data_IF_108905100322
#
_entry.id   IF_108905100322
#
_cell.length_a   1.000
_cell.length_b   1.000
_cell.length_c   1.000
_cell.angle_alpha   90.00
_cell.angle_beta   90.00
_cell.angle_gamma   90.00
#
_symmetry.space_group_name_H-M   'P 1'
#
loop_
_entity.id
_entity.type
_entity.pdbx_description
1 polymer ?
#
# COMPACT_ATOMS: atom_id res chain seq x y z
N UNK A 1 -25.36 -13.23 6.74
CA UNK A 1 -25.42 -13.20 7.90
C UNK A 1 -24.85 -12.00 8.50
N UNK A 2 -23.66 -11.08 7.34
CA UNK A 2 -23.14 -10.21 7.63
C UNK A 2 -24.07 -8.99 7.86
N UNK A 3 -24.11 -7.92 8.59
CA UNK A 3 -25.54 -6.91 8.94
C UNK A 3 -24.27 -5.47 8.80
N UNK A 4 -23.07 -5.74 8.63
CA UNK A 4 -22.23 -3.79 8.98
C UNK A 4 -21.18 -4.13 8.16
N UNK A 5 -19.97 -3.84 7.97
CA UNK A 5 -19.02 -3.37 7.39
C UNK A 5 -18.32 -2.24 8.59
N UNK A 6 -17.14 -2.99 9.61
CA UNK A 6 -16.36 -1.80 9.90
C UNK A 6 -15.17 -1.34 9.14
N UNK A 7 -15.05 -0.36 8.89
CA UNK A 7 -13.41 -0.08 8.13
C UNK A 7 -12.60 0.51 9.54
N UNK A 8 -11.62 0.53 9.23
CA UNK A 8 -10.40 1.12 9.78
C UNK A 8 -9.54 1.31 9.24
N UNK A 9 -8.62 2.44 9.49
CA UNK A 9 -7.76 3.47 9.09
C UNK A 9 -6.61 3.17 10.10
N UNK A 10 -5.24 3.01 9.53
CA UNK A 10 -4.12 3.34 10.49
C UNK A 10 -3.43 4.19 9.72
N UNK A 11 -2.78 5.44 10.69
CA UNK A 11 -1.41 6.05 9.56
C UNK A 11 -0.72 5.51 9.54
N UNK A 12 0.36 5.06 8.87
CA UNK A 12 1.50 4.78 8.78
C UNK A 12 2.47 6.16 8.73
N UNK A 13 2.22 7.24 8.07
CA UNK A 13 3.29 8.31 8.11
C UNK A 13 3.87 8.59 9.57
N UNK A 14 3.70 7.78 10.32
CA UNK A 14 4.67 8.57 11.92
C UNK A 14 5.56 7.50 12.07
N UNK A 15 5.99 6.75 10.97
CA UNK A 15 7.22 5.96 10.67
C UNK A 15 8.19 6.39 9.97
N UNK A 16 9.07 6.08 10.37
CA UNK A 16 10.54 6.39 9.19
C UNK A 16 10.58 5.65 8.33
N UNK A 17 10.86 6.52 7.45
CA UNK A 17 10.87 5.03 6.04
C UNK A 17 12.60 5.84 5.87
N UNK A 18 13.52 4.27 5.39
CA UNK A 18 14.97 4.48 5.23
C UNK A 18 15.12 5.27 3.75
N UNK A 19 16.39 6.21 3.51
CA UNK A 19 16.41 7.05 2.41
C UNK A 19 16.71 6.59 1.39
N UNK A 20 17.71 5.58 1.40
CA UNK A 20 18.03 3.86 0.67
C UNK A 20 16.86 3.37 0.06
N UNK A 21 15.39 3.48 0.77
CA UNK A 21 14.23 2.78 -0.02
C UNK A 21 13.62 3.95 -0.26
N UNK A 22 13.54 4.59 -0.38
CA UNK A 22 13.14 5.91 -1.14
C UNK A 22 12.99 5.81 -2.33
N UNK A 23 12.06 6.30 -3.70
CA UNK A 23 12.08 5.85 -5.05
C UNK A 23 12.60 4.61 -5.69
N UNK A 24 12.49 3.56 -4.80
CA UNK A 24 12.62 2.00 -4.70
C UNK A 24 11.57 1.13 -4.57
N UNK A 25 11.17 1.86 -3.35
CA UNK A 25 9.70 0.90 -3.06
C UNK A 25 8.82 2.16 -2.12
N UNK A 26 7.25 1.19 -2.82
CA UNK A 26 5.81 1.85 -2.52
C UNK A 26 6.33 1.90 -0.75
N UNK A 27 6.44 2.99 -0.16
CA UNK A 27 6.32 3.22 1.04
C UNK A 27 4.71 2.62 2.26
N UNK A 28 3.65 2.52 1.20
CA UNK A 28 2.88 1.92 1.85
C UNK A 28 2.85 0.54 1.74
N UNK A 29 3.57 -0.18 0.76
CA UNK A 29 4.02 -1.70 0.58
C UNK A 29 4.64 -2.01 1.61
N UNK A 30 6.02 -1.16 2.11
CA UNK A 30 6.74 -1.68 3.39
C UNK A 30 6.40 -1.34 4.80
N UNK A 31 5.49 -0.19 4.96
CA UNK A 31 4.83 0.02 6.52
C UNK A 31 3.81 -0.47 6.51
N UNK A 32 2.73 -0.76 5.39
CA UNK A 32 1.68 -1.70 5.79
C UNK A 32 2.00 -2.66 6.06
N UNK A 33 1.80 -3.78 6.54
CA UNK A 33 1.91 -4.34 7.68
C UNK A 33 1.35 -6.03 7.36
N UNK A 34 1.01 -6.15 6.42
CA UNK A 34 1.32 -7.18 5.97
C UNK A 34 2.31 -8.06 5.39
N UNK A 35 3.42 -7.11 5.52
CA UNK A 35 4.48 -7.97 4.59
C UNK A 35 5.52 -8.23 5.91
N UNK A 36 5.30 -7.62 7.03
CA UNK A 36 6.17 -8.06 7.77
C UNK A 36 5.61 -9.13 9.14
N UNK A 37 5.63 -9.84 8.88
CA UNK A 37 5.36 -10.97 10.19
C UNK A 37 4.98 -10.55 11.77
N UNK A 38 4.33 -10.70 12.20
CA UNK A 38 4.13 -10.53 13.59
C UNK A 38 4.38 -8.90 13.87
N UNK A 39 4.41 -7.74 13.03
CA UNK A 39 4.61 -6.60 12.91
C UNK A 39 3.21 -6.18 13.62
N UNK A 40 3.45 -4.66 14.40
CA UNK A 40 2.54 -4.00 15.50
C UNK A 40 1.35 -3.64 14.70
N UNK A 41 0.61 -3.73 13.84
CA UNK A 41 -0.80 -3.34 13.00
C UNK A 41 -0.84 -5.23 12.92
N UNK A 42 -0.55 -6.60 12.34
CA UNK A 42 -1.16 -7.57 12.49
C UNK A 42 -1.73 -7.75 13.84
N UNK A 43 -0.48 -7.62 15.14
CA UNK A 43 -1.24 -7.74 16.59
C UNK A 43 -2.41 -6.90 16.44
N UNK A 44 -2.45 -5.88 16.37
CA UNK A 44 -3.74 -4.87 16.48
C UNK A 44 -5.23 -5.46 15.76
N UNK A 45 -4.74 -5.82 14.31
CA UNK A 45 -5.89 -6.76 13.57
C UNK A 45 -6.70 -8.11 14.52
N UNK A 46 -5.44 -8.92 15.26
CA UNK A 46 -5.73 -10.13 15.80
C UNK A 46 -6.31 -9.72 17.05
N UNK A 47 -5.54 -8.43 17.54
CA UNK A 47 -6.40 -8.07 19.28
C UNK A 47 -7.94 -7.54 18.71
N UNK A 48 -8.24 -6.72 17.82
CA UNK A 48 -9.52 -6.17 17.42
C UNK A 48 -10.62 -7.47 17.05
N UNK A 49 -9.89 -8.45 16.61
CA UNK A 49 -10.84 -9.88 16.32
C UNK A 49 -10.86 -10.38 17.33
N UNK A 50 -9.90 -10.70 18.27
CA UNK A 50 -10.47 -11.54 19.89
C UNK A 50 -11.15 -11.02 20.13
N UNK A 51 -10.94 -9.48 20.32
CA UNK A 51 -12.20 -8.78 21.36
C UNK A 51 -13.67 -8.78 20.30
N UNK A 52 -13.65 -9.17 19.58
CA UNK A 52 -15.10 -8.85 18.65
C UNK A 52 -15.42 -10.24 19.47
N UNK A 53 -14.71 -10.97 18.82
CA UNK A 53 -15.39 -12.78 19.15
C UNK A 53 -15.17 -12.69 20.77
N UNK A 54 -14.49 -12.14 21.75
CA UNK A 54 -15.07 -11.92 23.53
C UNK A 54 -16.19 -10.99 23.94
N UNK A 55 -17.02 -10.28 22.60
CA UNK A 55 -18.22 -9.21 22.77
C UNK A 55 -19.47 -10.35 21.88
N UNK A 56 -18.98 -11.62 21.59
CA UNK A 56 -19.89 -12.62 20.76
C UNK A 56 -20.48 -11.65 19.45
N UNK A 57 -19.50 -11.40 18.93
CA UNK A 57 -19.45 -10.82 17.49
C UNK A 57 -18.89 -11.37 16.67
N UNK A 58 -19.47 -12.24 15.96
CA UNK A 58 -18.87 -13.15 14.73
C UNK A 58 -18.02 -12.30 13.43
N UNK A 59 -17.57 -12.26 13.08
CA UNK A 59 -16.08 -11.01 11.98
C UNK A 59 -15.90 -11.95 10.75
N UNK A 60 -15.34 -11.51 9.60
CA UNK A 60 -14.79 -11.88 9.10
C UNK A 60 -14.06 -10.95 8.07
N UNK A 61 -12.54 -11.10 8.54
CA UNK A 61 -11.80 -9.60 7.97
C UNK A 61 -10.18 -9.44 8.72
N UNK A 62 -9.42 -8.21 8.33
CA UNK A 62 -8.71 -8.07 9.26
C UNK A 62 -7.38 -9.40 8.86
N UNK A 63 -6.96 -10.16 9.79
CA UNK A 63 -5.86 -11.51 9.59
C UNK A 63 -6.96 -12.73 9.33
N UNK A 64 -7.92 -12.94 9.55
CA UNK A 64 -8.56 -14.39 9.19
C UNK A 64 -8.83 -14.34 7.49
N UNK A 65 -9.29 -13.20 6.85
CA UNK A 65 -9.48 -13.04 5.51
C UNK A 65 -8.39 -11.61 5.28
N UNK A 66 -7.72 -11.98 3.94
CA UNK A 66 -7.12 -10.36 3.47
C UNK A 66 -8.08 -9.71 3.21
N UNK A 67 -7.89 -8.03 3.86
CA UNK A 67 -9.09 -7.59 3.67
C UNK A 67 -9.58 -6.78 2.30
N UNK A 68 -8.78 -6.86 1.17
CA UNK A 68 -8.83 -6.56 0.23
C UNK A 68 -9.67 -7.84 -0.36
N UNK A 69 -10.15 -8.79 0.14
CA UNK A 69 -11.07 -9.94 -0.62
C UNK A 69 -12.19 -10.12 -0.06
N UNK A 70 -12.04 -9.04 1.34
CA UNK A 70 -14.16 -8.95 1.77
C UNK A 70 -14.57 -7.88 1.23
N UNK A 71 -14.42 -6.41 1.12
CA UNK A 71 -14.84 -5.40 0.23
C UNK A 71 -13.69 -4.95 0.01
N UNK A 72 -14.20 -4.20 -1.33
CA UNK A 72 -13.44 -3.10 -1.85
C UNK A 72 -13.00 -2.13 -0.88
N UNK A 73 -11.96 -2.22 0.06
CA UNK A 73 -11.15 -1.10 1.01
C UNK A 73 -11.77 0.44 0.94
N UNK A 74 -11.40 0.90 -0.61
CA UNK A 74 -11.47 2.76 -0.38
C UNK A 74 -12.56 2.92 -0.58
N UNK A 75 -13.69 2.17 -1.26
CA UNK A 75 -15.16 2.59 -0.96
C UNK A 75 -15.77 2.23 -0.05
N UNK A 76 -15.38 1.31 0.46
CA UNK A 76 -16.19 1.51 1.79
C UNK A 76 -15.49 2.27 2.89
N UNK A 77 -14.16 2.70 2.97
CA UNK A 77 -13.17 3.46 3.92
C UNK A 77 -14.06 5.55 3.25
N UNK A 78 -14.32 5.34 2.19
CA UNK A 78 -15.18 6.54 1.54
C UNK A 78 -16.23 6.30 2.13
N UNK A 79 -17.15 5.56 2.03
CA UNK A 79 -18.61 5.73 2.86
C UNK A 79 -19.00 5.57 4.51
N UNK A 80 -17.43 5.08 5.09
CA UNK A 80 -17.60 5.19 6.31
C UNK A 80 -17.17 6.49 6.85
N UNK A 81 -16.88 7.41 5.75
CA UNK A 81 -17.04 8.77 6.18
C UNK A 81 -15.48 8.96 6.79
N UNK A 82 -14.57 8.42 6.92
CA UNK A 82 -13.01 8.42 6.97
C UNK A 82 -12.02 9.31 6.52
N UNK A 83 -12.32 9.56 4.95
CA UNK A 83 -12.17 10.27 4.19
C UNK A 83 -12.19 10.28 2.43
N UNK A 84 -11.81 10.59 2.05
CA UNK A 84 -11.74 11.45 0.54
C UNK A 84 -11.07 10.50 -0.85
N UNK A 85 -11.82 9.70 -2.02
CA UNK A 85 -10.99 9.86 -2.84
C UNK A 85 -9.99 11.68 -3.50
N UNK A 86 -9.13 11.14 -4.12
CA UNK A 86 -8.32 12.11 -4.84
C UNK A 86 -8.47 11.67 -6.15
N UNK A 87 -7.68 12.63 -7.05
CA UNK A 87 -7.84 12.10 -8.81
C UNK A 87 -6.61 11.15 -8.76
N UNK A 88 -5.52 10.76 -8.12
CA UNK A 88 -5.06 9.72 -8.46
C UNK A 88 -5.52 8.14 -7.56
N UNK A 89 -7.07 8.63 -7.30
CA UNK A 89 -7.71 7.13 -6.70
C UNK A 89 -7.08 6.86 -5.57
N UNK A 90 -6.37 7.47 -5.10
CA UNK A 90 -6.18 6.79 -3.38
C UNK A 90 -6.90 7.06 -2.78
N UNK A 91 -7.22 6.80 -1.55
CA UNK A 91 -7.41 7.33 0.00
C UNK A 91 -6.91 8.27 0.47
N UNK A 92 -7.50 9.40 0.96
CA UNK A 92 -6.98 10.45 1.51
C UNK A 92 -7.82 10.54 2.81
N UNK A 93 -7.08 10.27 4.31
CA UNK A 93 -7.82 10.85 5.53
C UNK A 93 -7.11 12.31 5.56
N UNK A 94 -6.95 13.06 7.07
CA UNK A 94 -6.99 13.99 7.41
C UNK A 94 -5.40 14.58 6.84
N UNK A 95 -4.73 13.56 7.17
CA UNK A 95 -2.81 13.41 7.26
C UNK A 95 -2.36 13.02 6.12
N UNK A 96 -3.07 12.83 4.47
CA UNK A 96 -2.69 12.66 3.61
C UNK A 96 -2.83 11.57 3.05
N UNK A 97 -1.99 10.34 2.25
CA UNK A 97 -2.65 9.03 1.05
C UNK A 97 -2.13 8.09 2.40
N UNK A 98 -1.41 8.38 3.59
CA UNK A 98 -0.69 7.52 3.93
C UNK A 98 -1.16 6.17 5.34
N UNK A 99 -2.08 5.80 4.91
CA UNK A 99 -3.11 4.86 5.42
C UNK A 99 -3.28 3.77 4.89
N UNK A 100 -3.21 2.60 5.84
CA UNK A 100 -3.45 1.46 5.60
C UNK A 100 -5.41 0.86 5.59
N UNK A 101 -5.92 0.57 4.91
CA UNK A 101 -7.02 0.67 4.89
C UNK A 101 -7.19 -1.02 5.43
N UNK A 102 -8.38 -1.20 6.48
CA UNK A 102 -8.87 -2.90 7.17
C UNK A 102 -10.02 -3.09 7.30
N UNK A 103 -10.68 -4.07 6.48
CA UNK A 103 -12.54 -4.03 7.01
C UNK A 103 -12.64 -5.44 7.67
N UNK A 104 -13.97 -5.29 8.35
CA UNK A 104 -14.24 -6.49 9.11
C UNK A 104 -15.68 -6.99 8.67
N UNK A 105 -16.27 -7.55 8.26
CA UNK A 105 -18.06 -8.49 8.51
C UNK A 105 -18.29 -8.49 9.52
N UNK A 106 -18.98 -8.28 10.50
CA UNK A 106 -19.80 -8.46 11.42
C UNK A 106 -21.55 -8.77 11.21
N UNK A 107 -21.60 -9.66 12.12
CA UNK A 107 -23.00 -10.24 12.57
C UNK A 107 -24.25 -9.24 12.96
N UNK A 108 -23.48 -8.24 13.24
CA UNK A 108 -23.98 -6.70 14.38
C UNK A 108 -24.61 -5.82 13.19
N UNK A 109 -25.52 -5.26 13.61
CA UNK A 109 -25.54 -3.78 12.87
C UNK A 109 -24.94 -2.92 13.72
N UNK A 110 -24.74 -1.99 13.04
CA UNK A 110 -23.48 -0.58 13.32
C UNK A 110 -24.67 0.61 12.51
N UNK A 111 -24.60 1.56 12.82
CA UNK A 111 -25.25 2.92 12.13
C UNK A 111 -23.87 4.18 12.38
N UNK A 112 -23.02 3.54 13.36
CA UNK A 112 -21.71 4.69 13.41
C UNK A 112 -21.73 5.12 11.95
N UNK A 113 -21.76 6.35 11.61
CA UNK A 113 -20.39 6.73 10.41
C UNK A 113 -20.06 7.93 10.84
N UNK A 114 -18.50 8.16 10.87
CA UNK A 114 -18.11 9.17 10.98
C UNK A 114 -17.75 10.00 9.96
N UNK A 115 -17.83 11.49 9.84
CA UNK A 115 -17.68 12.33 9.13
C UNK A 115 -16.62 13.63 8.96
N UNK A 116 -15.79 13.10 8.65
CA UNK A 116 -14.09 13.81 8.46
C UNK A 116 -14.63 14.99 7.14
N UNK A 117 -14.02 16.26 7.79
CA UNK A 117 -14.26 17.13 6.68
C UNK A 117 -13.00 17.13 5.64
N UNK A 118 -12.60 16.62 5.02
CA UNK A 118 -11.69 16.88 4.08
C UNK A 118 -11.36 17.42 2.72
N UNK A 119 -10.42 18.63 2.86
CA UNK A 119 -10.80 19.35 1.29
C UNK A 119 -10.55 18.57 0.18
N UNK A 120 -11.33 18.60 -0.97
CA UNK A 120 -11.60 17.97 -2.17
C UNK A 120 -9.85 18.68 -3.08
N UNK A 121 -9.68 18.14 -4.03
CA UNK A 121 -9.14 18.29 -5.16
C UNK A 121 -9.18 19.87 -5.35
N UNK A 122 -8.20 20.64 -5.85
CA UNK A 122 -9.09 21.82 -6.79
C UNK A 122 -9.20 21.32 -8.22
N UNK A 123 -10.19 21.81 -8.52
CA UNK A 123 -10.19 21.61 -10.00
C UNK A 123 -9.32 21.63 -11.12
N UNK A 124 -8.43 22.56 -11.22
CA UNK A 124 -6.99 23.03 -11.60
C UNK A 124 -5.92 22.24 -11.38
N UNK A 125 -5.78 21.26 -10.45
CA UNK A 125 -4.79 20.59 -10.09
C UNK A 125 -4.56 19.43 -10.73
N UNK A 126 -3.80 19.14 -11.41
CA UNK A 126 -3.18 17.54 -12.22
C UNK A 126 -2.17 16.99 -11.75
N UNK A 127 -1.48 17.40 -11.32
CA UNK A 127 -0.36 17.49 -10.37
C UNK A 127 0.00 15.85 -10.28
N UNK A 128 -0.48 15.33 -9.95
CA UNK A 128 -0.52 13.22 -9.76
C UNK A 128 -0.31 12.69 -11.10
N UNK A 129 -1.19 13.44 -11.82
CA UNK A 129 -1.28 13.09 -13.48
C UNK A 129 -0.06 13.83 -13.92
N UNK A 130 0.57 14.40 -13.88
CA UNK A 130 1.94 14.99 -14.44
C UNK A 130 3.09 14.24 -13.94
N UNK A 131 2.77 14.01 -12.24
CA UNK A 131 3.72 13.09 -11.75
C UNK A 131 3.97 11.44 -12.10
N UNK A 132 2.92 11.00 -12.96
CA UNK A 132 2.75 9.89 -13.71
C UNK A 132 3.50 9.87 -14.49
N UNK A 133 4.38 8.86 -14.75
CA UNK A 133 5.60 8.50 -16.05
C UNK A 133 4.63 8.15 -17.17
N UNK A 134 4.43 6.87 -17.04
CA UNK A 134 3.41 6.03 -17.82
C UNK A 134 2.06 6.79 -18.53
N UNK A 135 1.98 7.56 -17.44
CA UNK A 135 0.46 7.89 -18.04
C UNK A 135 -0.90 7.31 -17.48
N UNK A 136 -0.51 6.23 -17.38
CA UNK A 136 -1.61 5.45 -16.19
C UNK A 136 -2.90 6.57 -15.70
N UNK A 137 -2.58 7.53 -14.83
CA UNK A 137 -3.60 8.36 -14.47
C UNK A 137 -4.18 9.00 -15.84
N UNK A 138 -4.58 8.57 -16.57
CA UNK A 138 -5.32 9.38 -18.12
C UNK A 138 -6.08 10.78 -17.88
N UNK A 139 -6.91 10.79 -16.89
CA UNK A 139 -7.88 11.77 -16.17
C UNK A 139 -7.91 11.85 -14.71
N UNK A 140 -9.08 12.84 -14.12
CA UNK A 140 -9.21 13.09 -12.76
C UNK A 140 -9.99 11.53 -12.68
N UNK A 141 -9.38 10.99 -10.99
CA UNK A 141 -10.23 9.60 -10.97
C UNK A 141 -10.19 8.27 -12.16
N UNK A 142 -9.38 8.13 -12.85
CA UNK A 142 -9.25 7.18 -14.14
C UNK A 142 -7.46 7.11 -13.97
N UNK A 143 -7.55 5.44 -14.10
CA UNK A 143 -6.18 4.93 -13.81
C UNK A 143 -6.85 3.35 -14.75
N UNK A 144 -5.16 3.50 -15.45
CA UNK A 144 -5.08 2.05 -16.21
C UNK A 144 -4.10 1.29 -15.55
N UNK A 145 -4.86 0.51 -14.79
CA UNK A 145 -3.91 -0.82 -14.06
C UNK A 145 -2.86 -1.42 -14.72
N UNK A 146 -2.75 -1.51 -16.21
CA UNK A 146 -1.68 -2.39 -16.81
C UNK A 146 -0.66 -1.45 -16.99
N UNK A 147 -0.64 -0.15 -17.06
CA UNK A 147 0.60 0.86 -17.40
C UNK A 147 0.93 1.44 -16.47
N UNK A 148 0.31 0.46 -15.04
CA UNK A 148 0.52 1.55 -13.81
C UNK A 148 2.12 1.05 -13.28
N UNK A 149 2.93 1.53 -13.14
CA UNK A 149 4.77 1.13 -12.76
C UNK A 149 4.20 0.28 -11.48
N UNK A 150 3.74 0.63 -10.30
CA UNK A 150 3.92 -0.34 -9.16
C UNK A 150 2.45 -1.46 -10.06
N UNK A 151 1.83 -1.84 -10.95
CA UNK A 151 1.42 -3.18 -11.62
C UNK A 151 2.22 -3.88 -12.05
N UNK A 152 3.11 -3.08 -12.97
CA UNK A 152 4.00 -3.99 -13.89
C UNK A 152 5.11 -4.43 -12.91
N UNK A 153 5.59 -3.64 -12.33
CA UNK A 153 6.76 -4.13 -11.44
C UNK A 153 6.57 -5.28 -9.95
N UNK A 154 5.42 -5.17 -9.71
CA UNK A 154 4.78 -5.76 -8.43
C UNK A 154 3.88 -7.16 -8.93
N UNK A 155 3.05 -6.88 -9.87
CA UNK A 155 2.34 -7.76 -10.66
C UNK A 155 2.30 -8.66 -12.11
N UNK A 156 3.13 -8.11 -13.07
CA UNK A 156 4.14 -8.06 -14.08
C UNK A 156 3.98 -9.14 -14.48
N UNK A 157 4.31 -9.72 -15.70
CA UNK A 157 5.06 -10.58 -16.15
C UNK A 157 6.53 -10.49 -16.75
N UNK A 158 6.97 -9.31 -16.72
CA UNK A 158 7.87 -8.78 -17.17
C UNK A 158 8.40 -7.74 -18.41
N UNK A 159 7.08 -7.55 -18.92
CA UNK A 159 7.06 -7.71 -20.55
C UNK A 159 6.63 -5.99 -20.25
N UNK A 160 6.60 -5.12 -21.01
CA UNK A 160 6.37 -3.78 -20.92
C UNK A 160 5.00 -3.78 -21.67
N UNK A 161 3.90 -3.34 -21.36
CA UNK A 161 2.75 -2.76 -22.00
C UNK A 161 3.16 -1.86 -23.29
N UNK A 162 2.47 -2.01 -24.08
CA UNK A 162 2.56 -0.94 -25.18
C UNK A 162 2.64 0.39 -25.31
N UNK A 163 3.69 1.13 -25.41
CA UNK A 163 3.97 2.74 -24.99
C UNK A 163 4.48 2.93 -23.22
N UNK A 164 4.89 1.78 -22.98
CA UNK A 164 6.01 1.96 -21.72
C UNK A 164 7.13 1.72 -22.03
N UNK A 165 7.96 2.34 -21.43
CA UNK A 165 9.61 2.08 -21.69
C UNK A 165 10.14 1.60 -20.72
N UNK A 166 11.40 1.17 -20.44
CA UNK A 166 12.25 1.00 -19.09
C UNK A 166 12.69 2.54 -18.43
N UNK A 167 12.74 3.40 -19.08
CA UNK A 167 13.16 4.73 -18.30
C UNK A 167 11.94 5.32 -17.44
N UNK A 168 10.77 4.82 -18.27
CA UNK A 168 9.40 5.36 -17.28
C UNK A 168 9.19 4.29 -15.81
N UNK A 169 10.07 3.78 -15.89
CA UNK A 169 9.70 3.13 -14.69
C UNK A 169 10.63 3.63 -13.29
N UNK A 170 11.84 4.13 -13.84
CA UNK A 170 12.54 4.82 -12.92
C UNK A 170 13.09 4.30 -12.32
N UNK A 171 13.73 4.30 -10.35
CA UNK A 171 13.80 3.15 -10.12
C UNK A 171 13.29 2.16 -9.11
N UNK A 172 11.91 2.38 -9.58
CA UNK A 172 11.21 1.69 -8.81
C UNK A 172 11.34 -0.05 -8.82
N UNK A 173 11.38 -0.18 -7.90
CA UNK A 173 12.42 -2.05 -7.61
C UNK A 173 10.30 -2.79 -7.19
N UNK A 174 9.96 -2.52 -6.48
CA UNK A 174 8.44 -2.69 -6.01
C UNK A 174 7.40 -1.70 -5.54
N UNK A 175 6.55 -1.44 -6.35
CA UNK A 175 5.13 -0.65 -6.08
C UNK A 175 5.74 1.19 -6.95
N UNK A 176 5.17 1.93 -6.26
CA UNK A 176 5.57 3.65 -7.11
C UNK A 176 4.45 4.16 -6.42
N UNK A 177 4.96 5.30 -6.02
CA UNK A 177 4.71 6.11 -5.05
C UNK A 177 4.46 7.43 -5.76
N UNK A 178 4.61 8.14 -7.12
CA UNK A 178 5.12 9.18 -7.98
C UNK A 178 3.69 9.60 -7.91
N UNK A 179 2.72 9.46 -7.92
CA UNK A 179 1.26 10.04 -7.94
C UNK A 179 0.67 10.82 -6.73
N UNK A 180 1.44 10.07 -5.64
CA UNK A 180 0.84 10.40 -3.96
C UNK A 180 1.85 11.11 -3.79
N UNK A 181 3.94 11.24 -4.13
CA UNK A 181 4.55 12.15 -3.78
C UNK A 181 4.56 13.65 -4.51
N UNK A 182 3.65 13.35 -5.73
CA UNK A 182 3.55 14.61 -6.22
C UNK A 182 2.38 15.34 -5.41
N UNK A 183 1.46 14.87 -5.20
CA UNK A 183 0.15 15.19 -4.23
C UNK A 183 0.77 16.29 -2.95
N UNK A 184 -0.59 17.85 -2.91
CA UNK A 184 0.54 18.87 -2.23
C UNK A 184 0.16 17.87 -0.79
N UNK A 185 -0.83 17.21 -0.40
CA UNK A 185 -1.70 16.97 0.82
C UNK A 185 -0.53 15.97 1.35
N UNK A 186 0.69 15.60 0.43
CA UNK A 186 1.71 14.74 1.44
C UNK A 186 3.15 15.35 1.12
N UNK A 187 3.13 16.27 0.47
CA UNK A 187 4.73 17.09 0.31
C UNK A 187 5.12 17.43 1.72
N UNK A 188 4.55 17.65 2.48
CA UNK A 188 4.85 18.07 3.84
C UNK A 188 5.29 17.20 4.72
N UNK A 189 4.90 15.64 4.10
CA UNK A 189 5.40 14.28 5.05
C UNK A 189 7.19 14.41 5.42
N UNK A 190 7.44 14.17 6.16
CA UNK A 190 9.42 14.40 6.39
C UNK A 190 9.44 12.93 6.82
N UNK A 191 10.13 11.61 5.83
CA UNK A 191 10.40 10.48 6.16
C UNK A 191 11.40 10.24 7.31
N UNK A 192 12.07 11.01 7.86
CA UNK A 192 13.11 10.93 8.43
C UNK A 192 12.91 11.20 9.67
N UNK A 193 11.59 11.51 10.44
CA UNK A 193 11.33 11.94 11.15
C UNK A 193 10.11 10.62 11.48
N UNK A 194 10.34 10.72 13.17
CA UNK A 194 9.02 9.59 13.18
C UNK A 194 10.02 8.02 14.50
N UNK A 195 8.44 7.40 14.41
CA UNK A 195 9.19 5.81 15.08
C UNK A 195 10.02 5.42 14.29
N UNK A 196 10.93 4.43 14.45
CA UNK A 196 11.36 3.16 13.43
C UNK A 196 10.54 2.09 13.09
N UNK A 197 9.92 1.42 12.07
CA UNK A 197 9.11 0.88 11.83
C UNK A 197 9.80 -0.72 12.26
N UNK A 198 9.01 -1.33 13.15
CA UNK A 198 9.86 -2.66 13.77
C UNK A 198 9.88 -3.83 13.02
N UNK A 199 11.34 -3.99 12.56
CA UNK A 199 11.86 -5.29 11.50
C UNK A 199 11.99 -4.51 10.29
N UNK A 200 11.79 -3.37 9.87
CA UNK A 200 11.95 -2.89 8.77
C UNK A 200 14.10 -2.89 8.52
N UNK A 201 14.65 -2.53 9.62
CA UNK A 201 16.17 -2.03 9.82
C UNK A 201 16.61 -3.50 9.77
N UNK A 202 16.20 -4.53 9.94
CA UNK A 202 16.13 -5.60 9.59
C UNK A 202 16.07 -6.48 8.27
N UNK A 203 15.20 -5.89 7.04
CA UNK A 203 15.09 -6.12 6.46
C UNK A 203 15.85 -4.92 4.86
N UNK A 204 16.25 -3.91 5.22
CA UNK A 204 16.82 -3.21 4.59
C UNK A 204 18.26 -3.58 3.84
N UNK A 205 18.79 -4.13 4.47
CA UNK A 205 20.19 -4.27 3.39
C UNK A 205 19.84 -5.79 2.59
N UNK A 206 18.90 -6.43 2.59
CA UNK A 206 18.23 -7.59 1.25
C UNK A 206 16.76 -7.04 0.25
N UNK A 207 16.99 -5.65 1.03
CA UNK A 207 16.19 -5.10 -0.07
C UNK A 207 17.01 -4.18 -0.91
N UNK A 208 18.14 -4.10 -0.85
CA UNK A 208 18.74 -3.14 -1.38
C UNK A 208 19.09 -4.00 -3.14
N UNK A 209 19.51 -3.28 -4.09
CA UNK A 209 19.66 -4.06 -5.31
C UNK A 209 20.82 -4.63 -5.67
N UNK A 210 21.68 -4.79 -4.79
CA UNK A 210 22.87 -5.22 -4.83
C UNK A 210 22.58 -6.86 -4.47
N UNK A 211 22.12 -6.89 -3.33
CA UNK A 211 21.33 -7.83 -2.38
C UNK A 211 20.79 -8.99 -3.84
N UNK A 212 19.86 -7.97 -3.87
CA UNK A 212 18.59 -9.04 -5.35
C UNK A 212 19.33 -9.61 -6.37
N UNK A 213 20.38 -8.56 -6.94
CA UNK A 213 20.84 -8.59 -8.13
C UNK A 213 22.22 -10.10 -7.86
N UNK A 214 23.00 -10.16 -6.37
CA UNK A 214 23.74 -11.52 -6.43
C UNK A 214 23.32 -12.63 -5.86
N UNK A 215 22.25 -12.16 -4.74
CA UNK A 215 21.66 -13.61 -4.48
C UNK A 215 21.28 -14.64 -5.22
N UNK A 216 21.36 -15.82 -4.51
CA UNK A 216 20.58 -16.58 -5.40
C UNK A 216 19.33 -16.71 -5.42
N UNK A 217 18.51 -17.82 -6.35
CA UNK A 217 17.07 -17.49 -6.25
C UNK A 217 16.58 -18.24 -4.36
N UNK A 218 17.44 -19.18 -4.12
CA UNK A 218 17.13 -19.79 -2.78
C UNK A 218 17.24 -18.96 -1.50
N UNK A 219 18.18 -18.19 -1.41
CA UNK A 219 18.15 -16.95 -0.89
C UNK A 219 17.40 -15.51 -0.28
N UNK A 220 16.81 -15.36 -2.13
CA UNK A 220 15.83 -14.40 -2.43
C UNK A 220 14.15 -15.19 -1.40
N UNK A 221 13.92 -16.65 -1.89
CA UNK A 221 13.25 -17.52 -1.12
C UNK A 221 12.94 -17.16 0.01
N UNK A 222 14.00 -18.10 0.91
CA UNK A 222 14.43 -17.97 2.14
C UNK A 222 14.15 -16.44 2.79
N UNK A 223 15.33 -15.60 2.42
CA UNK A 223 14.87 -14.40 3.01
C UNK A 223 14.16 -13.28 3.10
N UNK A 224 13.61 -13.12 1.40
CA UNK A 224 12.93 -11.82 1.05
C UNK A 224 11.44 -12.01 0.67
N UNK A 225 11.28 -13.32 0.26
CA UNK A 225 9.98 -13.57 -0.40
C UNK A 225 9.03 -13.64 0.92
N UNK A 226 9.29 -14.42 1.99
CA UNK A 226 8.81 -14.87 3.59
C UNK A 226 8.56 -13.99 4.32
N UNK A 227 9.45 -12.61 4.76
CA UNK A 227 9.71 -11.35 5.51
C UNK A 227 8.61 -10.35 4.50
N UNK A 228 9.03 -10.22 3.18
CA UNK A 228 8.58 -9.09 2.46
C UNK A 228 7.65 -9.76 0.84
N UNK A 229 7.14 -9.34 0.27
CA UNK A 229 5.90 -9.68 -1.01
C UNK A 229 5.61 -10.90 -0.92
N UNK A 230 5.57 -11.38 0.09
CA UNK A 230 4.42 -12.49 0.07
C UNK A 230 3.40 -12.87 -0.83
N UNK A 231 3.03 -12.03 -1.70
CA UNK A 231 2.14 -11.90 -2.83
C UNK A 231 3.49 -12.28 -4.24
N UNK A 232 4.85 -12.29 -3.81
CA UNK A 232 5.26 -12.55 -5.29
C UNK A 232 5.84 -14.40 -4.81
N UNK A 233 5.94 -15.14 -5.98
CA UNK A 233 5.89 -16.24 -6.28
C UNK A 233 7.22 -16.46 -6.64
N UNK A 234 8.07 -17.73 -6.72
CA UNK A 234 9.22 -18.02 -7.43
C UNK A 234 9.25 -17.79 -8.55
N UNK A 235 8.34 -17.36 -10.00
CA UNK A 235 7.95 -17.00 -10.99
C UNK A 235 8.18 -15.79 -10.98
N UNK A 236 8.52 -14.60 -9.98
CA UNK A 236 8.49 -13.59 -10.23
C UNK A 236 9.76 -12.88 -9.67
N UNK A 237 10.81 -13.59 -9.40
CA UNK A 237 12.16 -13.58 -8.92
C UNK A 237 13.05 -13.43 -10.18
N UNK A 238 13.03 -13.15 -11.85
CA UNK A 238 13.29 -12.15 -12.76
C UNK A 238 12.69 -11.46 -13.40
N UNK A 239 11.36 -10.76 -12.51
CA UNK A 239 10.56 -9.22 -12.68
C UNK A 239 11.66 -8.86 -11.31
N UNK A 240 11.44 -9.01 -10.18
CA UNK A 240 12.53 -8.65 -9.21
C UNK A 240 13.43 -8.28 -9.67
N UNK A 241 14.68 -9.00 -10.14
CA UNK A 241 15.88 -8.53 -10.54
C UNK A 241 16.01 -7.30 -11.86
N UNK A 242 14.75 -7.83 -12.64
CA UNK A 242 14.98 -6.84 -14.15
C UNK A 242 14.84 -5.51 -13.04
N UNK A 243 13.29 -5.03 -12.06
CA UNK A 243 13.37 -4.23 -11.63
C UNK A 243 14.12 -3.04 -10.51
N UNK A 244 15.55 -4.48 -10.49
CA UNK A 244 16.81 -3.91 -9.35
C UNK A 244 18.05 -3.24 -10.19
N UNK A 245 17.71 -3.71 -11.46
CA UNK A 245 18.75 -2.92 -12.64
C UNK A 245 18.88 -1.79 -12.55
#
# INVERSE_FOLDING_TARGET
WAQSIVVCTEYFGNYKFPVSLQKRYAKGLLLSLANIPDGVEAKRRRSFETWLHSKNIQCIGGETARPAGVVPLRPASVAAGLGIYRKNNFFYGPKGSNYELVAYLIDKSCEYIQHLEIPPCPDTCDLCQQGCKTKSLSAPFTMNPLTCVSFINTFGDGNLPEGVTEDMLEEWIIGCDNCQDSCPFNKNHDWSIGKDYPGLDELEPILQPEFILKASDEEIIEQMIPKFCFHLTNEQIPLLRKSAK
#
